data_IF_062442459381
#
_entry.id   IF_062442459381
#
_cell.length_a   1.000
_cell.length_b   1.000
_cell.length_c   1.000
_cell.angle_alpha   90.00
_cell.angle_beta   90.00
_cell.angle_gamma   90.00
#
_symmetry.space_group_name_H-M   'P 1'
#
loop_
_entity.id
_entity.type
_entity.pdbx_description
1 polymer ?
#
# COMPACT_ATOMS: atom_id res chain seq x y z
N UNK A 1 -12.96 14.35 -10.08
CA UNK A 1 -13.96 13.27 -10.19
C UNK A 1 -12.85 11.93 -11.00
N UNK A 2 -13.14 10.97 -10.55
CA UNK A 2 -12.74 9.78 -10.66
C UNK A 2 -12.91 9.53 -12.40
N UNK A 3 -11.51 8.00 -12.21
CA UNK A 3 -10.85 7.80 -13.73
C UNK A 3 -12.33 8.01 -14.64
N UNK A 4 -12.06 8.03 -16.09
CA UNK A 4 -13.25 7.95 -17.03
C UNK A 4 -13.17 6.59 -17.33
N UNK A 5 -12.76 5.75 -16.52
CA UNK A 5 -12.79 3.66 -17.36
C UNK A 5 -13.31 3.27 -16.22
N UNK A 6 -13.85 1.88 -16.52
CA UNK A 6 -14.25 1.30 -15.52
C UNK A 6 -12.84 1.10 -14.43
N UNK A 7 -12.84 0.91 -13.07
CA UNK A 7 -12.16 0.16 -12.22
C UNK A 7 -12.02 -1.56 -12.08
N UNK A 8 -10.71 -1.94 -11.77
CA UNK A 8 -9.73 -0.95 -10.77
C UNK A 8 -8.82 -0.10 -11.28
N UNK A 9 -8.79 0.75 -11.06
CA UNK A 9 -7.78 2.20 -11.03
C UNK A 9 -6.21 2.27 -10.69
N UNK A 10 -6.05 1.35 -9.76
CA UNK A 10 -5.14 0.91 -8.86
C UNK A 10 -5.03 -0.31 -8.57
N UNK A 11 -3.72 -1.17 -8.66
CA UNK A 11 -3.95 -2.61 -8.78
C UNK A 11 -2.07 -2.57 -7.93
N UNK A 12 -2.02 -3.81 -7.22
CA UNK A 12 -0.62 -4.40 -6.96
C UNK A 12 -0.83 -5.60 -7.72
N UNK A 13 0.10 -6.67 -8.23
CA UNK A 13 0.16 -7.44 -9.04
C UNK A 13 1.17 -8.30 -8.52
N UNK A 14 1.12 -9.89 -8.19
CA UNK A 14 2.91 -10.89 -8.10
C UNK A 14 2.65 -11.73 -9.60
N UNK A 15 4.16 -11.24 -10.04
CA UNK A 15 4.29 -11.75 -10.99
C UNK A 15 5.24 -12.89 -11.25
N UNK A 16 5.48 -14.28 -11.48
CA UNK A 16 6.37 -15.24 -11.25
C UNK A 16 7.35 -14.29 -12.71
N UNK A 17 8.74 -14.27 -12.67
CA UNK A 17 10.08 -13.89 -13.18
C UNK A 17 10.21 -14.66 -14.26
N UNK A 18 9.99 -16.38 -13.98
CA UNK A 18 10.60 -17.19 -14.86
C UNK A 18 9.76 -17.33 -15.84
N UNK A 19 8.27 -17.20 -15.82
CA UNK A 19 6.86 -17.48 -16.94
C UNK A 19 6.25 -16.38 -17.44
N UNK A 20 6.41 -15.02 -16.20
CA UNK A 20 5.58 -14.12 -16.91
C UNK A 20 4.25 -14.03 -16.44
N UNK A 21 3.87 -14.54 -15.46
CA UNK A 21 2.54 -15.01 -15.48
C UNK A 21 2.20 -14.56 -14.04
N UNK A 22 0.80 -13.96 -13.86
CA UNK A 22 0.55 -13.24 -12.83
C UNK A 22 -0.34 -14.41 -11.80
N UNK A 23 0.79 -14.66 -10.65
CA UNK A 23 0.41 -15.23 -9.37
C UNK A 23 -0.89 -14.62 -9.06
N UNK A 24 -1.16 -13.44 -8.86
CA UNK A 24 -2.85 -12.49 -8.42
C UNK A 24 -2.66 -10.90 -8.67
N UNK A 25 -3.55 -10.75 -9.14
CA UNK A 25 -4.05 -9.19 -9.13
C UNK A 25 -4.79 -9.07 -8.05
N UNK A 26 -4.57 -7.49 -6.85
CA UNK A 26 -5.66 -6.96 -5.90
C UNK A 26 -5.59 -5.40 -6.69
N UNK A 27 -6.79 -5.13 -6.12
CA UNK A 27 -7.01 -3.54 -6.10
C UNK A 27 -6.45 -2.93 -5.31
N UNK A 28 -5.29 -1.94 -5.38
CA UNK A 28 -4.89 -1.03 -4.44
C UNK A 28 -5.24 0.81 -4.09
N UNK A 29 -5.54 0.62 -3.14
CA UNK A 29 -6.40 1.87 -2.46
C UNK A 29 -7.80 1.96 -2.53
N UNK A 30 -8.63 2.64 -1.92
CA UNK A 30 -10.45 2.77 -2.35
C UNK A 30 -10.45 4.38 -2.38
N UNK A 31 -11.77 4.18 -2.44
CA UNK A 31 -11.99 5.52 -2.45
C UNK A 31 -13.36 5.24 -1.29
N UNK A 32 -13.43 6.11 0.39
CA UNK A 32 -13.90 5.64 1.18
C UNK A 32 -15.58 6.03 1.16
N UNK A 33 -16.28 6.60 0.33
CA UNK A 33 -16.96 7.42 -0.43
C UNK A 33 -17.46 6.53 -1.10
N UNK A 34 -17.07 5.75 -2.00
CA UNK A 34 -17.87 4.60 -3.37
C UNK A 34 -17.64 3.26 -2.41
N UNK A 35 -16.85 2.64 -1.47
CA UNK A 35 -16.96 1.52 -0.37
C UNK A 35 -18.01 1.99 0.54
N UNK A 36 -18.45 2.79 0.87
CA UNK A 36 -19.45 3.41 1.67
C UNK A 36 -21.08 3.00 0.77
N UNK A 37 -20.99 3.18 0.03
CA UNK A 37 -21.87 2.57 -1.23
C UNK A 37 -21.95 1.37 -1.97
N UNK A 38 -21.48 0.54 -1.25
CA UNK A 38 -21.55 -0.76 -2.07
C UNK A 38 -20.86 -1.08 -3.22
N UNK A 39 -19.99 -0.23 -3.64
CA UNK A 39 -19.30 -0.53 -4.51
C UNK A 39 -17.58 -0.85 -4.08
N UNK A 40 -17.28 -1.92 -5.10
CA UNK A 40 -16.11 -3.03 -4.37
C UNK A 40 -14.98 -1.85 -4.20
N UNK A 41 -13.49 -1.96 -3.66
CA UNK A 41 -12.11 -1.40 -3.58
C UNK A 41 -12.17 -1.00 -5.13
N UNK A 42 -12.05 -0.12 -5.49
CA UNK A 42 -11.94 0.36 -6.86
C UNK A 42 -10.03 0.85 -7.44
N UNK A 43 -9.14 0.82 -6.64
CA UNK A 43 -8.38 1.01 -6.67
C UNK A 43 -8.06 2.67 -6.53
N UNK A 44 -6.92 3.38 -6.59
CA UNK A 44 -6.51 4.26 -6.53
C UNK A 44 -4.94 4.67 -7.59
N UNK A 45 -4.66 6.10 -7.95
CA UNK A 45 -3.57 6.65 -8.75
C UNK A 45 -2.71 6.17 -7.27
N UNK A 46 -1.30 4.99 -8.14
CA UNK A 46 -0.22 5.00 -6.66
C UNK A 46 1.03 5.87 -6.89
N UNK A 47 1.70 6.16 -6.37
CA UNK A 47 2.83 7.03 -6.56
C UNK A 47 4.40 6.17 -6.16
N UNK A 48 4.52 5.53 -5.13
CA UNK A 48 5.36 5.05 -4.21
C UNK A 48 5.59 3.27 -4.25
N UNK A 49 6.50 3.03 -4.52
CA UNK A 49 6.64 1.23 -4.02
C UNK A 49 6.36 0.39 -3.28
N UNK A 50 6.60 -0.98 -3.05
CA UNK A 50 6.50 -2.28 -1.91
C UNK A 50 7.96 -1.98 -1.33
N UNK A 51 7.85 -2.78 0.20
CA UNK A 51 9.03 -3.07 0.16
C UNK A 51 8.27 -5.12 0.35
N UNK A 52 9.00 -5.75 0.28
CA UNK A 52 9.08 -7.38 0.45
C UNK A 52 9.83 -8.16 1.37
N UNK A 53 8.99 -8.56 2.55
CA UNK A 53 10.71 -9.09 3.74
C UNK A 53 10.19 -10.68 3.56
N UNK A 54 11.45 -10.69 4.38
CA UNK A 54 11.78 -12.32 4.15
C UNK A 54 10.60 -13.41 4.72
N UNK A 55 9.74 -12.96 5.64
CA UNK A 55 8.43 -13.71 6.50
C UNK A 55 7.13 -13.79 5.30
N UNK A 56 7.29 -13.12 4.06
CA UNK A 56 6.46 -12.95 3.13
C UNK A 56 5.13 -12.08 3.20
N UNK A 57 5.79 -10.50 3.76
CA UNK A 57 4.61 -9.67 3.94
C UNK A 57 5.16 -8.89 2.71
N UNK A 58 4.19 -8.10 2.27
CA UNK A 58 4.60 -7.00 1.11
C UNK A 58 3.96 -5.89 1.87
N UNK A 59 4.67 -4.63 2.31
CA UNK A 59 4.26 -3.33 2.89
C UNK A 59 4.33 -2.11 1.91
N UNK A 60 2.80 -1.61 1.96
CA UNK A 60 3.33 -0.28 0.90
C UNK A 60 1.75 0.55 1.39
N UNK A 61 2.08 1.97 1.04
CA UNK A 61 1.04 2.83 1.62
C UNK A 61 0.29 3.56 -0.06
N UNK A 62 1.44 4.49 -0.60
CA UNK A 62 1.30 4.48 -2.18
C UNK A 62 -0.20 5.38 -2.48
N UNK A 63 -1.08 5.14 -2.06
CA UNK A 63 -2.32 5.04 -2.21
C UNK A 63 -2.94 6.33 -1.63
N UNK A 64 -3.95 6.83 -2.09
CA UNK A 64 -4.67 8.27 -1.55
C UNK A 64 -5.44 8.01 -0.61
N UNK A 65 -5.65 6.92 -0.14
CA UNK A 65 -6.92 6.95 0.99
C UNK A 65 -5.75 6.89 2.25
N UNK A 66 -4.02 7.28 2.35
CA UNK A 66 -3.35 7.61 2.77
C UNK A 66 -2.99 6.06 4.21
N UNK A 67 -3.36 5.01 4.05
CA UNK A 67 -2.92 4.12 4.07
C UNK A 67 -1.80 3.04 3.86
N UNK A 68 -1.13 2.82 5.47
CA UNK A 68 -0.17 2.04 5.06
C UNK A 68 -0.99 0.64 5.44
N UNK A 69 -0.18 -0.71 4.28
CA UNK A 69 -0.55 -1.62 3.99
C UNK A 69 0.17 -2.67 4.12
N UNK A 70 0.06 -4.07 5.16
CA UNK A 70 0.52 -5.21 4.83
C UNK A 70 -0.29 -6.58 3.86
N UNK A 71 0.42 -6.76 2.77
CA UNK A 71 -0.36 -8.06 2.10
C UNK A 71 0.77 -9.40 2.61
N UNK A 72 -0.47 -10.15 2.16
CA UNK A 72 0.78 -12.11 2.26
C UNK A 72 1.25 -12.11 0.94
N UNK A 73 2.15 -12.38 0.79
CA UNK A 73 2.87 -12.32 -0.92
C UNK A 73 2.20 -13.23 -1.79
N UNK A 74 1.58 -14.72 -1.01
CA UNK A 74 1.01 -15.91 -1.70
C UNK A 74 -0.40 -15.29 -2.48
N UNK A 75 -1.06 -14.57 -1.53
CA UNK A 75 -2.30 -14.45 -1.92
C UNK A 75 -2.85 -13.57 -2.15
N UNK A 76 -2.26 -11.73 -1.96
CA UNK A 76 -2.24 -10.64 -2.06
C UNK A 76 -3.22 -10.20 -0.83
N UNK A 77 -3.52 -11.17 -0.19
CA UNK A 77 -4.46 -10.41 0.87
C UNK A 77 -4.24 -9.46 2.02
N UNK A 78 -4.88 -8.48 2.11
CA UNK A 78 -4.28 -7.67 3.35
C UNK A 78 -4.41 -8.19 4.82
N UNK A 79 -3.63 -8.13 5.47
CA UNK A 79 -3.50 -8.66 6.54
C UNK A 79 -3.47 -7.98 7.98
N UNK A 80 -2.48 -6.27 7.38
CA UNK A 80 -2.60 -5.72 8.21
C UNK A 80 -2.44 -4.19 7.66
N UNK A 81 -3.30 -3.22 8.36
CA UNK A 81 -3.80 -1.51 7.46
C UNK A 81 -3.29 -0.95 9.43
N UNK A 82 -2.80 0.41 8.16
CA UNK A 82 -2.90 1.57 9.23
C UNK A 82 -3.17 3.12 8.77
N UNK A 83 -3.87 3.47 9.39
CA UNK A 83 -4.07 5.11 8.38
C UNK A 83 -2.97 6.20 8.81
N UNK A 84 -2.12 6.60 8.04
CA UNK A 84 -1.16 7.37 8.11
C UNK A 84 -1.92 8.64 8.29
N UNK A 85 -0.96 9.57 8.91
CA UNK A 85 -1.74 11.07 9.49
C UNK A 85 -1.32 12.07 7.95
N UNK A 86 -0.97 11.79 7.26
CA UNK A 86 -0.72 12.14 5.58
C UNK A 86 -0.34 11.16 4.70
N UNK A 87 -0.22 12.12 3.48
CA UNK A 87 0.17 10.96 2.23
C UNK A 87 1.53 10.32 2.19
N UNK A 88 1.10 8.62 2.34
CA UNK A 88 2.29 8.10 2.38
C UNK A 88 2.76 7.37 0.84
N UNK A 89 3.02 8.48 0.10
CA UNK A 89 3.83 8.16 -1.26
C UNK A 89 5.13 8.02 -1.50
N UNK A 90 5.74 7.42 -0.28
CA UNK A 90 7.42 6.90 -0.09
C UNK A 90 6.92 5.45 -0.47
N UNK A 91 7.62 5.10 -0.81
CA UNK A 91 8.20 3.37 -0.35
C UNK A 91 8.94 3.41 0.64
N UNK A 92 8.21 2.40 1.81
CA UNK A 92 8.94 1.79 2.98
C UNK A 92 10.35 1.17 3.05
N UNK A 93 10.95 1.52 4.37
CA UNK A 93 12.16 0.72 3.96
C UNK A 93 11.89 -0.33 5.25
N UNK A 94 12.83 -1.32 5.45
CA UNK A 94 13.12 -2.21 6.39
C UNK A 94 14.69 -2.39 7.14
N UNK A 95 14.77 -2.09 8.10
CA UNK A 95 16.18 -2.24 9.21
C UNK A 95 15.87 -2.58 10.02
N UNK A 96 17.06 -3.04 11.25
CA UNK A 96 17.28 -3.60 11.93
C UNK A 96 17.55 -3.27 13.36
N UNK A 97 17.58 -2.88 14.12
CA UNK A 97 18.31 -2.18 15.34
C UNK A 97 18.21 -3.24 16.68
N UNK A 98 19.39 -3.54 17.29
CA UNK A 98 19.50 -4.57 18.40
C UNK A 98 18.68 -5.64 18.40
N UNK A 99 18.54 -6.30 17.23
CA UNK A 99 17.53 -8.06 16.85
C UNK A 99 16.26 -7.75 16.72
N UNK A 100 15.37 -6.06 16.78
CA UNK A 100 14.14 -5.91 16.24
C UNK A 100 14.36 -5.34 15.13
N UNK A 101 13.51 -5.98 14.41
CA UNK A 101 13.13 -5.66 12.67
C UNK A 101 12.00 -4.45 12.92
N UNK A 102 12.24 -3.06 11.91
CA UNK A 102 11.57 -2.29 11.85
C UNK A 102 10.65 -2.20 10.33
N UNK A 103 9.52 -1.82 10.09
CA UNK A 103 9.03 -0.91 8.94
C UNK A 103 9.30 0.16 8.81
N UNK A 104 9.73 1.15 8.00
CA UNK A 104 9.16 2.93 7.70
C UNK A 104 9.35 3.41 7.30
N UNK A 105 8.33 4.33 6.88
CA UNK A 105 7.66 5.57 6.17
C UNK A 105 7.62 7.27 6.47
N UNK A 106 8.26 7.61 5.09
CA UNK A 106 7.72 9.09 5.48
C UNK A 106 6.37 9.32 4.73
N UNK A 107 5.57 9.81 5.65
CA UNK A 107 3.85 10.46 4.81
C UNK A 107 4.46 12.15 4.52
N UNK A 108 4.70 12.53 3.85
CA UNK A 108 5.03 13.91 3.50
C UNK A 108 3.81 14.57 2.89
N UNK A 109 2.90 13.51 2.44
CA UNK A 109 1.73 14.25 1.21
C UNK A 109 1.87 14.18 0.00
N UNK A 110 1.14 15.35 -0.56
CA UNK A 110 1.52 15.30 -1.91
C UNK A 110 0.01 15.00 -3.07
N UNK A 111 0.44 15.01 -4.09
CA UNK A 111 -0.49 14.42 -5.10
C UNK A 111 -2.42 14.67 -4.79
N UNK A 112 -2.49 15.72 -3.97
CA UNK A 112 -3.39 16.04 -3.74
C UNK A 112 -4.11 15.38 -2.08
N UNK A 113 -3.23 14.78 -1.59
CA UNK A 113 -3.68 13.93 -0.44
C UNK A 113 -3.24 14.78 0.92
N UNK A 114 -3.37 14.22 2.20
CA UNK A 114 -2.87 15.73 3.18
C UNK A 114 -1.67 15.81 3.41
N UNK A 115 -0.93 17.16 3.30
CA UNK A 115 0.34 17.82 3.41
C UNK A 115 0.09 17.08 5.04
N UNK A 116 2.27 16.58 4.98
CA UNK A 116 2.31 16.47 6.61
C UNK A 116 4.27 16.97 6.39
N UNK A 117 4.73 16.43 7.69
CA UNK A 117 6.06 16.43 7.70
C UNK A 117 6.46 14.72 8.46
N UNK A 118 5.98 13.53 8.12
CA UNK A 118 6.28 12.72 9.50
C UNK A 118 6.89 11.91 8.94
N UNK A 119 7.85 10.69 9.91
CA UNK A 119 8.15 9.91 9.40
C UNK A 119 8.07 8.79 10.92
N UNK A 120 7.43 7.48 10.10
CA UNK A 120 6.58 6.69 10.82
C UNK A 120 7.55 5.05 10.73
N UNK A 121 7.85 4.42 12.16
CA UNK A 121 8.09 3.02 11.92
C UNK A 121 7.51 2.49 12.83
N UNK A 122 7.32 1.41 12.43
CA UNK A 122 6.29 -0.16 13.29
C UNK A 122 7.41 -1.15 13.39
N UNK A 123 7.06 -1.57 14.20
CA UNK A 123 7.77 -2.96 14.76
C UNK A 123 6.52 -3.69 15.83
N UNK A 124 6.67 -5.40 15.31
CA UNK A 124 6.20 -6.20 16.32
C UNK A 124 6.80 -5.33 17.91
N UNK A 125 6.17 -6.00 18.72
CA UNK A 125 5.52 -6.15 20.37
C UNK A 125 7.16 -7.19 20.73
#
# INVERSE_FOLDING_TARGET
GYPAVKPPWGTLHAIDLNTGDYLWTVPLGEFPELTQKGIPITGTETYGGPVVTGSGLIFIASTRDERMRAFDKKTGKVVWEYQLPAGGFATPITYEVEGKQYIAIAAGGGRGAKPGGWYIAFALQ
#
